data_IF_810133255789
#
_entry.id   IF_810133255789
#
_cell.length_a   1.000
_cell.length_b   1.000
_cell.length_c   1.000
_cell.angle_alpha   90.00
_cell.angle_beta   90.00
_cell.angle_gamma   90.00
#
_symmetry.space_group_name_H-M   'P 1'
#
loop_
_entity.id
_entity.type
_entity.pdbx_description
1 polymer ?
#
# COMPACT_ATOMS: atom_id res chain seq x y z
N UNK A 1 -20.32 -22.85 9.77
CA UNK A 1 -19.32 -22.76 9.61
C UNK A 1 -19.23 -22.32 7.86
N UNK A 2 -19.37 -21.15 7.65
CA UNK A 2 -19.54 -20.65 6.70
C UNK A 2 -18.61 -20.40 5.78
N UNK A 3 -19.08 -21.12 4.59
CA UNK A 3 -17.86 -21.48 3.63
C UNK A 3 -17.27 -20.27 2.72
N UNK A 4 -16.22 -19.32 3.23
CA UNK A 4 -15.77 -18.20 2.99
C UNK A 4 -15.14 -18.52 1.36
N UNK A 5 -15.87 -18.27 0.48
CA UNK A 5 -15.73 -17.60 -0.93
C UNK A 5 -15.42 -16.88 -1.66
N UNK A 6 -13.52 -16.76 -1.72
CA UNK A 6 -12.78 -15.84 -2.30
C UNK A 6 -13.45 -15.53 -3.16
N UNK A 7 -14.02 -14.13 -3.89
CA UNK A 7 -14.86 -14.22 -4.80
C UNK A 7 -13.33 -13.19 -5.82
N UNK A 8 -12.31 -14.01 -6.48
CA UNK A 8 -11.14 -13.88 -6.31
C UNK A 8 -11.30 -12.67 -7.89
N UNK A 9 -12.65 -12.78 -8.54
CA UNK A 9 -13.05 -11.99 -9.52
C UNK A 9 -12.89 -10.26 -9.70
N UNK A 10 -13.15 -9.91 -8.02
CA UNK A 10 -13.21 -8.40 -8.04
C UNK A 10 -11.40 -8.01 -7.65
N UNK A 11 -10.78 -8.62 -6.81
CA UNK A 11 -9.23 -8.30 -6.93
C UNK A 11 -8.57 -8.50 -7.52
N UNK A 12 -8.77 -9.19 -9.26
CA UNK A 12 -8.22 -9.90 -10.44
C UNK A 12 -8.32 -8.74 -11.04
N UNK A 13 -9.55 -7.62 -11.32
CA UNK A 13 -9.81 -7.02 -11.71
C UNK A 13 -9.66 -5.58 -11.49
N UNK A 14 -9.66 -5.02 -10.12
CA UNK A 14 -8.83 -4.04 -9.67
C UNK A 14 -7.59 -4.03 -9.52
N UNK A 15 -6.52 -5.29 -9.92
CA UNK A 15 -5.14 -5.08 -10.27
C UNK A 15 -5.01 -4.97 -11.64
N UNK A 16 -5.90 -5.46 -12.40
CA UNK A 16 -5.78 -5.13 -13.98
C UNK A 16 -6.04 -3.76 -14.01
N UNK A 17 -6.60 -3.00 -13.36
CA UNK A 17 -7.33 -1.96 -13.67
C UNK A 17 -6.04 -1.04 -12.95
N UNK A 18 -5.50 -1.47 -12.28
CA UNK A 18 -4.21 -0.48 -11.88
C UNK A 18 -2.60 -1.41 -12.05
N UNK A 19 -2.73 -2.01 -12.45
CA UNK A 19 -1.51 -2.47 -13.65
C UNK A 19 -1.30 -1.43 -15.07
N UNK A 20 -2.85 -1.43 -15.80
CA UNK A 20 -2.94 -0.50 -16.73
C UNK A 20 -2.55 1.21 -16.15
N UNK A 21 -3.41 1.32 -14.94
CA UNK A 21 -2.53 2.73 -14.45
C UNK A 21 -1.42 3.02 -14.13
N UNK A 22 -1.08 2.30 -13.61
CA UNK A 22 0.53 2.24 -13.51
C UNK A 22 1.31 1.84 -14.58
N UNK A 23 1.14 1.28 -15.55
CA UNK A 23 1.71 1.06 -16.87
C UNK A 23 1.39 2.51 -17.02
N UNK A 24 0.16 3.31 -17.35
CA UNK A 24 0.18 4.12 -18.02
C UNK A 24 0.96 5.95 -17.57
N UNK A 25 1.14 5.20 -16.54
CA UNK A 25 1.99 6.24 -15.45
C UNK A 25 3.18 6.36 -15.79
N UNK A 26 4.02 5.30 -15.55
CA UNK A 26 5.72 4.62 -16.08
C UNK A 26 5.46 5.53 -17.75
N UNK A 27 5.14 4.72 -18.49
CA UNK A 27 4.85 5.55 -20.06
C UNK A 27 5.19 6.91 -20.12
N UNK A 28 4.04 7.54 -19.39
CA UNK A 28 4.45 8.89 -19.50
C UNK A 28 5.68 9.60 -19.18
N UNK A 29 6.49 8.76 -17.52
CA UNK A 29 7.13 9.10 -16.99
C UNK A 29 8.86 8.80 -17.91
N UNK A 30 8.68 7.98 -18.56
CA UNK A 30 9.46 7.49 -20.04
C UNK A 30 9.58 8.53 -20.70
N UNK A 31 8.56 8.82 -21.65
CA UNK A 31 7.81 9.80 -22.44
C UNK A 31 8.47 11.25 -22.44
N UNK A 32 8.36 11.31 -21.12
CA UNK A 32 8.65 13.02 -20.50
C UNK A 32 10.37 13.03 -20.39
N UNK A 33 11.02 11.74 -19.65
CA UNK A 33 12.96 11.90 -20.22
C UNK A 33 13.29 11.77 -21.58
N UNK A 34 12.48 11.34 -22.31
CA UNK A 34 13.11 11.46 -24.03
C UNK A 34 13.08 12.43 -24.54
N UNK A 35 11.91 13.13 -24.37
CA UNK A 35 11.95 14.70 -25.04
C UNK A 35 12.57 16.04 -24.17
N UNK A 36 12.94 15.29 -23.06
CA UNK A 36 14.64 16.29 -22.52
C UNK A 36 15.97 16.12 -22.89
N UNK A 37 15.67 16.89 -24.72
CA UNK A 37 17.12 16.93 -25.23
C UNK A 37 17.52 18.65 -24.24
N UNK A 38 19.02 19.00 -24.10
CA UNK A 38 19.11 20.19 -23.41
C UNK A 38 18.80 21.24 -23.85
N UNK A 39 17.98 22.18 -23.78
CA UNK A 39 17.47 23.93 -23.45
C UNK A 39 18.44 23.54 -22.40
N UNK A 40 19.78 24.33 -22.46
CA UNK A 40 20.59 25.39 -21.44
C UNK A 40 19.32 26.86 -20.95
N UNK A 41 18.88 26.69 -19.70
CA UNK A 41 17.75 27.63 -19.73
C UNK A 41 17.93 27.73 -17.74
N UNK A 42 18.57 28.43 -17.55
CA UNK A 42 18.59 28.58 -15.42
C UNK A 42 17.18 29.37 -15.79
N UNK A 43 16.13 28.54 -15.89
CA UNK A 43 14.73 29.05 -14.85
C UNK A 43 13.58 27.99 -14.59
N UNK A 44 14.05 27.37 -13.57
CA UNK A 44 12.98 25.66 -13.59
C UNK A 44 13.11 25.29 -12.48
N UNK A 45 13.71 25.73 -11.23
CA UNK A 45 12.92 24.43 -9.77
C UNK A 45 12.06 24.66 -9.74
N UNK A 46 10.80 25.04 -9.70
CA UNK A 46 9.37 25.35 -9.63
C UNK A 46 8.65 24.33 -10.20
N UNK A 47 8.23 23.87 -11.51
CA UNK A 47 7.27 23.74 -12.39
C UNK A 47 7.70 22.00 -12.84
N UNK A 48 8.74 21.30 -13.03
CA UNK A 48 9.25 19.77 -13.16
C UNK A 48 9.19 19.51 -11.99
N UNK A 49 9.41 19.85 -11.03
CA UNK A 49 9.36 19.38 -9.57
C UNK A 49 8.18 18.72 -8.93
N UNK A 50 7.09 20.00 -9.43
CA UNK A 50 5.84 19.99 -8.71
C UNK A 50 4.92 18.74 -9.76
N UNK A 51 5.52 18.87 -10.81
CA UNK A 51 5.00 17.91 -12.00
C UNK A 51 4.89 16.49 -11.63
N UNK A 52 6.22 16.21 -10.97
CA UNK A 52 6.73 14.75 -10.40
C UNK A 52 6.52 14.49 -9.33
N UNK A 53 6.01 15.13 -8.22
CA UNK A 53 5.23 14.99 -7.19
C UNK A 53 4.16 14.87 -7.39
N UNK A 54 3.38 15.62 -7.97
CA UNK A 54 1.53 15.30 -8.43
C UNK A 54 1.20 14.03 -8.94
N UNK A 55 2.26 13.52 -10.15
CA UNK A 55 2.39 12.49 -10.73
C UNK A 55 2.43 11.28 -9.92
N UNK A 56 3.52 11.40 -8.55
CA UNK A 56 3.62 10.25 -7.89
C UNK A 56 2.44 10.00 -6.61
N UNK A 57 2.16 11.35 -6.59
CA UNK A 57 1.15 11.25 -5.61
C UNK A 57 -0.24 10.36 -6.33
N UNK A 58 -0.65 10.68 -7.87
CA UNK A 58 -1.48 9.61 -8.12
C UNK A 58 -1.29 8.38 -8.36
N UNK A 59 -0.02 8.21 -9.18
CA UNK A 59 0.51 6.60 -9.53
C UNK A 59 0.29 5.98 -7.77
N UNK A 60 0.75 6.66 -6.97
CA UNK A 60 0.75 6.45 -5.70
C UNK A 60 -0.79 6.33 -5.13
N UNK A 61 -1.82 6.77 -5.34
CA UNK A 61 -2.93 6.66 -4.95
C UNK A 61 -3.89 5.98 -5.71
N UNK A 62 -3.58 5.02 -6.77
CA UNK A 62 -3.94 4.35 -7.83
C UNK A 62 -3.44 3.09 -7.60
N UNK A 63 -2.19 2.90 -7.27
CA UNK A 63 -1.74 1.61 -6.53
C UNK A 63 -1.77 0.80 -5.60
N UNK A 64 -2.21 2.53 -4.28
CA UNK A 64 -2.86 2.43 -2.76
C UNK A 64 -4.28 1.66 -2.99
N UNK A 65 -5.25 2.05 -4.02
CA UNK A 65 -6.64 2.05 -3.97
C UNK A 65 -6.60 0.24 -4.64
N UNK A 66 -5.74 -0.09 -5.79
CA UNK A 66 -5.87 -1.04 -6.08
C UNK A 66 -5.29 -2.47 -4.77
N UNK A 67 -4.48 -1.91 -4.74
CA UNK A 67 -3.60 -3.32 -3.63
C UNK A 67 -4.68 -3.03 -2.64
N UNK A 68 -5.09 -2.06 -1.49
CA UNK A 68 -5.70 -1.94 -0.54
C UNK A 68 -7.22 -2.32 -0.17
N UNK A 69 -8.12 -1.26 -1.70
CA UNK A 69 -9.71 -1.33 -1.46
C UNK A 69 -10.19 -2.80 -1.80
N UNK A 70 -9.57 -4.10 -2.12
CA UNK A 70 -9.90 -5.33 -2.45
C UNK A 70 -9.87 -6.20 -1.09
N UNK A 71 -8.72 -5.75 -0.04
CA UNK A 71 -8.98 -6.08 1.18
C UNK A 71 -9.72 -5.60 2.21
N UNK A 72 -10.54 -4.84 1.84
CA UNK A 72 -11.37 -3.91 2.80
C UNK A 72 -12.29 -4.53 2.39
N UNK A 73 -12.98 -5.19 1.18
CA UNK A 73 -14.18 -4.87 0.43
C UNK A 73 -15.18 -5.48 0.94
N UNK A 74 -15.05 -6.14 2.28
CA UNK A 74 -15.91 -6.93 3.05
C UNK A 74 -16.58 -5.68 3.72
N UNK A 75 -15.46 -4.54 4.70
CA UNK A 75 -16.02 -3.37 5.39
C UNK A 75 -16.91 -2.68 4.76
N UNK A 76 -16.40 -2.29 3.47
CA UNK A 76 -16.61 -1.31 2.40
C UNK A 76 -18.31 -1.62 1.96
N UNK A 77 -18.63 -2.97 1.64
CA UNK A 77 -19.93 -3.52 1.47
C UNK A 77 -20.62 -3.46 2.59
N UNK A 78 -20.23 -4.03 3.52
CA UNK A 78 -20.98 -3.66 4.94
C UNK A 78 -21.66 -2.41 5.02
N UNK A 79 -20.42 -1.67 5.18
CA UNK A 79 -20.74 0.00 5.29
C UNK A 79 -22.16 0.44 3.96
N UNK A 80 -21.35 0.16 2.72
CA UNK A 80 -22.53 0.49 2.36
C UNK A 80 -23.74 0.16 1.92
N UNK A 81 -24.39 -1.18 2.34
CA UNK A 81 -25.96 -1.85 2.84
C UNK A 81 -26.07 -0.71 3.82
N UNK A 82 -25.48 -0.87 5.24
CA UNK A 82 -25.87 0.35 5.84
C UNK A 82 -26.17 1.53 5.46
N UNK A 83 -24.97 2.16 4.48
CA UNK A 83 -25.55 3.55 3.88
C UNK A 83 -27.09 3.56 3.27
N UNK A 84 -27.03 2.34 2.19
CA UNK A 84 -28.62 2.24 1.51
C UNK A 84 -29.42 2.10 1.87
N UNK A 85 -29.61 1.45 3.58
CA UNK A 85 -30.51 1.45 4.55
C UNK A 85 -30.37 2.86 5.61
N UNK A 86 -30.09 3.84 4.84
CA UNK A 86 -29.93 4.88 5.81
C UNK A 86 -29.65 4.62 7.55
N UNK A 87 -29.15 4.29 7.53
CA UNK A 87 -28.48 3.47 9.07
C UNK A 87 -27.33 4.22 9.20
N UNK A 88 -26.13 5.00 8.34
CA UNK A 88 -24.94 5.97 8.05
C UNK A 88 -25.10 6.53 7.10
N UNK A 89 -23.85 7.61 7.29
CA UNK A 89 -23.95 8.34 6.31
C UNK A 89 -23.26 7.81 5.16
N UNK A 90 -23.54 8.55 3.92
CA UNK A 90 -23.19 7.87 2.32
C UNK A 90 -21.91 7.68 2.67
N UNK A 91 -21.44 6.54 1.54
CA UNK A 91 -20.38 5.57 1.36
C UNK A 91 -18.79 6.50 0.99
N UNK A 92 -19.50 7.50 -0.16
CA UNK A 92 -18.24 8.56 0.24
C UNK A 92 -17.55 9.34 0.82
N UNK A 93 -18.34 9.56 1.94
CA UNK A 93 -17.67 10.08 3.10
C UNK A 93 -16.65 9.19 3.85
N UNK A 94 -16.82 8.09 4.35
CA UNK A 94 -15.93 6.84 4.54
C UNK A 94 -14.74 6.64 3.75
N UNK A 95 -15.18 6.47 3.13
CA UNK A 95 -13.63 6.19 1.58
C UNK A 95 -13.28 7.75 1.57
N UNK A 96 -13.59 8.62 1.50
CA UNK A 96 -12.53 9.56 1.43
C UNK A 96 -11.84 9.83 2.64
N UNK A 97 -12.20 9.77 3.91
CA UNK A 97 -11.80 9.92 5.33
C UNK A 97 -10.45 8.62 4.94
N UNK A 98 -10.78 7.58 4.53
CA UNK A 98 -9.59 6.55 4.13
C UNK A 98 -8.38 6.75 3.37
N UNK A 99 -9.16 7.38 2.07
CA UNK A 99 -7.65 7.57 1.22
C UNK A 99 -6.94 8.96 1.62
N UNK A 100 -8.08 9.75 2.56
CA UNK A 100 -6.78 10.93 3.37
C UNK A 100 -5.53 10.54 3.90
N UNK A 101 -6.07 9.46 4.46
CA UNK A 101 -4.85 8.46 5.87
C UNK A 101 -4.13 7.83 4.49
N UNK A 102 -4.30 7.39 3.40
CA UNK A 102 -3.18 6.99 1.90
C UNK A 102 -2.77 8.09 1.46
N UNK A 103 -3.04 8.89 1.33
CA UNK A 103 -2.33 10.13 0.46
C UNK A 103 -1.35 10.73 1.42
N UNK A 104 -1.49 10.92 3.05
CA UNK A 104 -0.75 11.10 4.06
C UNK A 104 0.53 10.31 3.75
N UNK A 105 0.97 9.22 3.91
CA UNK A 105 1.42 8.50 2.98
C UNK A 105 2.47 8.61 2.50
N UNK A 106 1.59 9.20 1.66
CA UNK A 106 2.29 9.31 -0.10
C UNK A 106 3.51 10.22 0.11
N UNK A 107 3.39 11.01 0.81
CA UNK A 107 4.54 12.17 1.11
C UNK A 107 5.85 11.49 1.24
N UNK A 108 6.31 10.88 2.76
CA UNK A 108 7.22 9.64 3.08
C UNK A 108 7.50 8.69 1.87
N UNK A 109 6.51 8.62 1.40
CA UNK A 109 6.71 7.35 0.74
C UNK A 109 7.38 8.35 -0.49
N UNK A 110 7.40 9.21 -1.13
CA UNK A 110 7.80 9.72 -2.55
C UNK A 110 8.99 10.31 -1.84
N UNK A 111 9.41 11.08 -1.14
CA UNK A 111 10.93 11.57 -0.45
C UNK A 111 11.72 9.62 -0.08
N UNK A 112 11.56 8.89 0.14
CA UNK A 112 12.15 7.78 0.40
C UNK A 112 12.31 6.97 -0.97
N UNK A 113 11.34 7.08 -2.16
CA UNK A 113 11.75 6.49 -3.19
C UNK A 113 12.93 8.00 -4.01
N UNK A 114 12.39 8.73 -4.21
CA UNK A 114 13.29 9.77 -5.03
C UNK A 114 14.63 9.47 -4.09
N UNK A 115 15.07 9.29 -2.71
CA UNK A 115 16.46 8.58 -2.08
C UNK A 115 16.91 8.14 -2.58
N UNK A 116 15.97 7.05 -3.04
CA UNK A 116 16.35 5.50 -2.77
C UNK A 116 16.18 4.85 -4.28
N UNK A 117 15.71 5.53 -5.56
CA UNK A 117 15.87 5.30 -6.89
C UNK A 117 16.99 5.06 -7.36
N UNK A 118 17.87 6.38 -7.49
CA UNK A 118 19.05 6.25 -8.28
C UNK A 118 20.22 5.29 -7.12
N UNK A 119 20.24 5.05 -6.05
CA UNK A 119 21.22 3.63 -5.47
C UNK A 119 20.98 2.64 -6.00
N UNK A 120 19.39 2.33 -5.90
CA UNK A 120 18.76 0.68 -6.53
C UNK A 120 19.36 0.87 -7.62
N UNK A 121 19.03 1.53 -8.51
CA UNK A 121 19.23 1.32 -9.81
C UNK A 121 21.22 1.47 -10.45
N UNK A 122 21.61 1.95 -9.52
CA UNK A 122 23.24 1.99 -9.40
C UNK A 122 23.77 0.37 -9.11
N UNK A 123 22.64 -0.20 -8.44
CA UNK A 123 23.05 -1.43 -7.85
C UNK A 123 24.01 -1.29 -6.31
N UNK A 124 24.20 -0.03 -5.72
CA UNK A 124 24.78 0.41 -4.66
C UNK A 124 24.87 -0.42 -3.54
N UNK A 125 25.89 -1.22 -3.19
CA UNK A 125 25.92 -2.30 -1.89
C UNK A 125 25.69 -1.81 -0.70
N UNK A 126 25.18 -0.52 -0.74
CA UNK A 126 24.34 -0.03 0.77
C UNK A 126 23.03 -0.25 0.59
N UNK A 127 22.35 0.08 -0.44
CA UNK A 127 20.84 0.30 -1.04
C UNK A 127 20.07 -1.41 -0.79
N UNK A 128 21.23 -2.23 -1.38
CA UNK A 128 20.89 -3.65 -1.04
C UNK A 128 20.52 -3.67 0.48
N UNK A 129 22.17 -3.58 1.21
CA UNK A 129 22.23 -3.98 2.68
C UNK A 129 20.67 -3.01 3.69
N UNK A 130 20.53 -1.95 3.05
CA UNK A 130 19.47 -1.13 3.51
C UNK A 130 18.08 -1.66 2.85
N UNK A 131 17.84 -2.27 2.06
CA UNK A 131 16.68 -3.46 1.67
C UNK A 131 16.43 -4.64 2.47
N UNK A 132 17.88 -5.29 2.55
CA UNK A 132 17.63 -6.16 3.57
C UNK A 132 17.69 -5.88 5.28
N UNK A 133 17.89 -4.50 5.61
CA UNK A 133 18.08 -4.58 7.11
C UNK A 133 16.09 -3.95 7.07
N UNK A 134 15.25 -3.73 5.88
CA UNK A 134 13.76 -3.12 5.85
C UNK A 134 13.35 -4.64 5.74
N UNK A 135 13.82 -5.59 5.01
CA UNK A 135 12.74 -7.01 4.95
C UNK A 135 13.10 -7.28 6.41
N UNK A 136 13.98 -7.36 7.47
CA UNK A 136 14.07 -8.20 8.58
C UNK A 136 13.51 -7.18 9.43
N UNK A 137 13.32 -6.27 9.58
CA UNK A 137 12.49 -5.28 10.60
C UNK A 137 10.93 -5.50 9.94
N UNK A 138 10.25 -5.86 8.84
CA UNK A 138 9.36 -6.43 8.40
C UNK A 138 9.18 -7.36 8.84
N UNK A 139 9.96 -8.28 9.04
CA UNK A 139 9.29 -9.47 9.17
C UNK A 139 9.54 -9.23 10.94
N UNK A 140 10.12 -9.05 11.85
CA UNK A 140 9.86 -8.72 12.93
C UNK A 140 8.53 -8.07 12.86
N UNK A 141 8.56 -6.91 12.49
CA UNK A 141 6.69 -6.33 12.65
C UNK A 141 5.21 -7.35 12.43
N UNK A 142 5.89 -8.39 11.28
CA UNK A 142 4.94 -9.50 10.85
C UNK A 142 4.45 -10.44 11.95
N UNK A 143 5.56 -10.93 13.37
CA UNK A 143 5.51 -11.09 14.41
C UNK A 143 5.47 -10.75 15.68
N UNK A 144 4.80 -9.21 15.73
CA UNK A 144 4.66 -8.54 16.67
C UNK A 144 2.73 -8.77 16.59
N UNK A 145 2.42 -8.48 18.45
CA UNK A 145 1.29 -8.88 18.91
C UNK A 145 0.39 -7.62 18.04
N UNK A 146 1.01 -6.56 18.25
CA UNK A 146 0.71 -5.22 17.94
C UNK A 146 0.07 -4.95 15.94
N UNK A 147 1.05 -5.81 15.27
CA UNK A 147 0.15 -5.91 14.01
C UNK A 147 -1.00 -6.85 14.39
N UNK A 148 -0.84 -7.96 15.46
CA UNK A 148 -2.45 -8.75 15.10
C UNK A 148 -3.12 -8.32 15.92
N UNK A 149 -3.21 -6.88 16.64
CA UNK A 149 -4.13 -6.21 16.67
C UNK A 149 -4.85 -5.66 16.00
N UNK A 150 -3.92 -4.84 15.30
CA UNK A 150 -4.21 -4.11 13.75
C UNK A 150 -4.97 -4.69 12.95
N UNK A 151 -4.83 -5.94 12.91
CA UNK A 151 -5.26 -6.92 11.20
C UNK A 151 -6.63 -7.37 12.39
N UNK A 152 -6.65 -7.64 13.11
CA UNK A 152 -8.18 -8.31 14.17
C UNK A 152 -9.02 -6.93 13.99
N UNK A 153 -8.58 -5.48 14.18
CA UNK A 153 -9.22 -4.52 13.86
C UNK A 153 -9.89 -4.21 12.42
N UNK A 154 -8.71 -3.97 11.73
CA UNK A 154 -9.18 -3.74 10.30
C UNK A 154 -9.64 -5.30 9.85
N UNK A 155 -10.21 -6.46 10.31
CA UNK A 155 -10.99 -7.35 9.77
C UNK A 155 -12.44 -7.22 10.47
N UNK A 156 -12.67 -6.46 11.27
CA UNK A 156 -13.66 -5.97 12.52
C UNK A 156 -14.79 -5.43 11.92
N UNK A 157 -16.17 -5.90 10.95
CA UNK A 157 -16.75 -4.96 10.62
C UNK A 157 -17.61 -4.39 11.54
N UNK A 158 -17.83 -4.96 12.76
CA UNK A 158 -18.79 -4.51 13.86
C UNK A 158 -17.98 -3.85 15.02
N UNK A 159 -17.07 -3.55 15.19
CA UNK A 159 -15.90 -2.49 15.99
C UNK A 159 -16.78 -1.13 15.67
N UNK A 160 -16.82 -0.41 14.10
CA UNK A 160 -17.11 0.15 12.96
C UNK A 160 -18.59 0.43 13.73
N UNK A 161 -19.79 0.08 13.75
CA UNK A 161 -20.64 0.18 14.82
C UNK A 161 -21.15 0.56 15.89
N UNK A 162 -20.42 -0.21 16.44
CA UNK A 162 -20.26 0.00 18.31
C UNK A 162 -19.21 0.85 18.55
N UNK A 163 -18.26 1.38 18.36
CA UNK A 163 -17.77 2.64 18.25
C UNK A 163 -18.04 3.87 18.01
N UNK A 164 -18.66 4.47 16.65
CA UNK A 164 -19.14 5.62 16.91
C UNK A 164 -20.68 5.60 16.78
N UNK A 165 -21.65 4.76 17.06
CA UNK A 165 -22.25 4.72 17.47
C UNK A 165 -23.22 5.94 16.36
N UNK A 166 -24.23 6.73 17.40
CA UNK A 166 -25.12 7.84 16.65
C UNK A 166 -24.46 8.75 15.53
N UNK A 167 -23.22 8.57 15.70
CA UNK A 167 -22.16 9.69 15.26
C UNK A 167 -21.62 9.46 13.71
N UNK A 168 -21.59 7.86 13.15
CA UNK A 168 -21.41 7.71 12.13
C UNK A 168 -22.21 7.98 11.20
N UNK A 169 -23.97 8.37 11.43
CA UNK A 169 -25.10 8.84 10.52
C UNK A 169 -24.49 10.34 10.30
N UNK A 170 -23.51 11.22 10.78
CA UNK A 170 -23.03 12.19 10.19
C UNK A 170 -22.12 12.17 9.13
N UNK A 171 -22.07 12.79 8.23
CA UNK A 171 -20.61 13.21 6.99
C UNK A 171 -18.99 13.23 7.97
N UNK A 172 -19.07 14.13 9.05
CA UNK A 172 -18.17 14.07 9.60
C UNK A 172 -17.71 12.96 10.11
N UNK A 173 -18.81 12.03 10.75
CA UNK A 173 -18.56 10.71 11.66
C UNK A 173 -17.74 9.94 10.79
N UNK A 174 -18.77 9.73 9.69
CA UNK A 174 -18.00 8.88 8.50
C UNK A 174 -16.92 9.21 8.13
N UNK A 175 -16.49 9.93 7.92
CA UNK A 175 -15.11 10.68 7.88
C UNK A 175 -14.14 10.06 8.53
N UNK A 176 -14.00 10.47 9.82
CA UNK A 176 -13.02 9.96 11.02
C UNK A 176 -13.49 8.51 11.17
N UNK A 177 -14.66 7.82 10.70
CA UNK A 177 -14.12 6.49 11.05
C UNK A 177 -13.60 5.56 10.06
N UNK A 178 -13.87 6.09 8.53
CA UNK A 178 -12.71 6.13 7.54
C UNK A 178 -11.51 5.87 7.63
N UNK A 179 -11.16 6.99 8.17
CA UNK A 179 -9.58 7.54 8.71
C UNK A 179 -9.48 6.43 9.79
N UNK A 180 -10.23 6.05 11.03
CA UNK A 180 -9.81 5.18 11.79
C UNK A 180 -9.54 3.60 11.19
N UNK A 181 -10.46 3.44 10.57
CA UNK A 181 -10.45 2.22 9.37
C UNK A 181 -8.49 2.47 8.27
N UNK A 182 -8.20 3.36 7.81
CA UNK A 182 -7.25 3.65 7.13
C UNK A 182 -6.10 3.49 8.07
N UNK A 183 -5.99 4.17 9.46
CA UNK A 183 -5.21 4.10 10.52
C UNK A 183 -4.92 2.37 10.66
N UNK A 184 -5.71 1.89 11.26
CA UNK A 184 -5.52 0.37 11.38
C UNK A 184 -5.08 -0.78 10.14
N UNK A 185 -5.50 -0.02 9.10
CA UNK A 185 -5.15 -0.58 7.83
C UNK A 185 -3.90 -0.11 7.55
N UNK A 186 -3.18 0.65 7.52
CA UNK A 186 -1.62 1.31 7.33
C UNK A 186 -0.89 0.53 8.58
N UNK A 187 -1.35 0.59 9.66
CA UNK A 187 -0.15 0.08 10.89
C UNK A 187 -0.44 -1.57 10.43
N UNK A 188 -1.27 -2.32 10.26
CA UNK A 188 -1.24 -3.87 9.76
C UNK A 188 0.00 -4.15 8.55
N UNK A 189 0.01 -3.31 7.65
CA UNK A 189 0.85 -3.07 6.17
C UNK A 189 2.17 -2.26 5.66
N UNK A 190 2.10 -1.03 6.61
CA UNK A 190 3.39 -0.15 6.59
C UNK A 190 4.35 -0.89 6.23
N UNK A 191 4.65 -1.92 6.98
CA UNK A 191 6.44 -2.17 7.45
C UNK A 191 6.43 -3.52 5.46
N UNK A 192 5.32 -3.86 5.38
CA UNK A 192 5.05 -4.37 3.76
C UNK A 192 5.35 -3.15 2.50
N UNK A 193 4.94 -2.45 2.72
CA UNK A 193 4.88 -0.85 2.00
C UNK A 193 6.54 -0.45 2.36
N UNK A 194 7.17 -0.35 3.29
CA UNK A 194 8.41 0.11 3.63
C UNK A 194 9.63 -1.17 2.39
N UNK A 195 8.49 -2.62 2.88
CA UNK A 195 9.40 -3.24 1.32
C UNK A 195 9.64 -2.99 0.42
N UNK A 196 8.53 -2.83 0.05
CA UNK A 196 8.20 -2.47 -1.63
C UNK A 196 8.90 -1.22 -2.12
N UNK A 197 8.81 -0.33 -0.75
CA UNK A 197 10.03 0.80 -1.33
C UNK A 197 11.16 0.80 -1.83
N UNK A 198 11.90 -0.23 -0.34
CA UNK A 198 13.18 -0.74 -0.18
C UNK A 198 13.50 -1.74 -1.94
N UNK A 199 12.89 -2.43 -1.93
CA UNK A 199 13.09 -3.40 -3.22
C UNK A 199 12.97 -2.39 -4.74
N UNK A 200 12.35 -1.30 -4.59
CA UNK A 200 12.20 -0.60 -6.12
C UNK A 200 10.69 -0.82 -5.91
N UNK A 201 10.06 0.75 -5.90
CA UNK A 201 8.77 0.74 -5.74
C UNK A 201 7.68 0.40 -7.49
N UNK A 202 9.11 0.07 -8.38
CA UNK A 202 8.26 -0.18 -9.79
C UNK A 202 8.87 -1.80 -9.97
N UNK A 203 9.56 -2.85 -9.35
CA UNK A 203 9.07 -3.71 -9.48
C UNK A 203 7.50 -4.37 -9.21
N UNK A 204 6.61 -4.47 -10.22
CA UNK A 204 5.27 -5.17 -10.59
C UNK A 204 5.59 -6.45 -10.00
N UNK A 205 6.52 -7.43 -9.91
CA UNK A 205 6.23 -8.66 -9.67
C UNK A 205 5.63 -8.84 -7.63
N UNK A 206 7.01 -7.58 -7.00
CA UNK A 206 6.88 -7.52 -5.58
C UNK A 206 5.35 -6.62 -5.31
N UNK A 207 5.16 -5.61 -5.97
CA UNK A 207 3.70 -5.19 -5.85
C UNK A 207 2.80 -6.00 -5.95
N UNK A 208 2.52 -6.80 -6.68
CA UNK A 208 1.35 -8.04 -6.90
C UNK A 208 1.91 -9.12 -5.78
N UNK A 209 2.82 -9.32 -5.50
CA UNK A 209 3.45 -10.86 -4.47
C UNK A 209 2.80 -10.30 -2.87
N UNK A 210 3.11 -8.50 -2.59
CA UNK A 210 3.01 -8.10 -1.60
C UNK A 210 0.99 -7.74 -1.35
N UNK A 211 0.85 -7.44 -2.22
CA UNK A 211 -0.52 -7.01 -2.42
C UNK A 211 -1.57 -8.24 -2.35
N UNK A 212 -1.24 -9.36 -2.91
CA UNK A 212 -1.77 -10.73 -2.71
C UNK A 212 -1.19 -11.50 -1.50
N UNK A 213 -0.41 -10.47 -0.56
CA UNK A 213 0.24 -11.32 0.81
C UNK A 213 -1.02 -10.35 1.97
N UNK A 214 -0.79 -9.03 1.46
CA UNK A 214 -2.09 -8.36 2.58
C UNK A 214 -3.47 -8.86 2.18
N UNK A 215 -4.13 -9.16 1.02
CA UNK A 215 -4.94 -9.33 0.68
C UNK A 215 -5.39 -10.77 1.03
N UNK A 216 -4.62 -11.97 1.10
CA UNK A 216 -4.92 -13.27 1.87
C UNK A 216 -4.67 -13.24 3.35
N UNK A 217 -3.25 -12.21 4.10
CA UNK A 217 -3.77 -11.64 5.46
C UNK A 217 -4.89 -10.93 6.18
N UNK A 218 -5.60 -10.35 5.10
CA UNK A 218 -6.75 -9.54 5.66
C UNK A 218 -7.95 -10.41 5.17
N UNK A 219 -7.85 -11.23 4.43
CA UNK A 219 -9.70 -11.78 4.61
C UNK A 219 -9.05 -13.41 4.42
N UNK A 220 -8.10 -14.25 4.84
CA UNK A 220 -8.13 -15.34 4.95
C UNK A 220 -8.58 -15.90 6.78
N UNK A 221 -8.99 -17.00 7.49
CA UNK A 221 -9.31 -17.09 8.15
C UNK A 221 -7.79 -17.42 9.34
N UNK A 222 -6.93 -18.33 8.49
CA UNK A 222 -5.59 -18.32 8.87
C UNK A 222 -4.62 -16.95 8.67
N UNK A 223 -4.92 -15.66 8.39
CA UNK A 223 -4.01 -14.67 8.45
C UNK A 223 -2.80 -14.73 9.13
N UNK A 224 -2.90 -14.49 10.61
CA UNK A 224 -1.89 -14.91 11.13
C UNK A 224 -0.66 -15.72 10.96
N UNK A 225 -0.80 -17.05 10.43
CA UNK A 225 0.06 -18.12 10.26
C UNK A 225 0.53 -18.00 8.20
N UNK A 226 -0.08 -17.06 7.90
CA UNK A 226 0.09 -16.25 6.42
C UNK A 226 1.22 -15.21 6.96
N UNK A 227 0.88 -14.63 8.44
CA UNK A 227 2.34 -13.57 8.72
C UNK A 227 3.23 -14.64 9.09
N UNK A 228 3.51 -15.34 9.51
CA UNK A 228 4.37 -16.16 10.01
C UNK A 228 5.58 -16.53 8.93
N UNK A 229 4.79 -17.57 7.78
CA UNK A 229 5.34 -18.12 6.93
C UNK A 229 6.04 -16.78 5.71
N UNK A 230 5.63 -15.47 6.21
CA UNK A 230 6.07 -14.61 5.27
C UNK A 230 7.42 -13.83 6.05
N UNK A 231 7.04 -14.12 7.82
CA UNK A 231 8.43 -13.42 7.80
C UNK A 231 9.46 -14.34 7.74
N UNK A 232 9.29 -15.58 8.01
CA UNK A 232 10.24 -16.62 7.53
C UNK A 232 10.72 -16.44 6.11
N UNK A 233 10.20 -16.08 4.91
CA UNK A 233 10.57 -15.40 3.92
C UNK A 233 11.19 -14.28 3.75
N UNK A 234 11.09 -13.24 4.27
CA UNK A 234 11.54 -11.84 4.64
C UNK A 234 12.47 -12.14 5.52
N UNK A 235 12.95 -13.32 6.40
CA UNK A 235 13.89 -13.16 6.94
C UNK A 235 15.38 -13.61 6.11
N UNK A 236 14.76 -14.50 5.12
CA UNK A 236 15.55 -15.13 4.33
C UNK A 236 16.26 -14.39 3.52
N UNK A 237 15.05 -13.38 2.91
CA UNK A 237 15.92 -13.07 1.85
C UNK A 237 16.58 -11.53 2.32
N UNK A 238 16.17 -11.21 3.82
CA UNK A 238 16.46 -9.45 4.44
C UNK A 238 18.58 -10.27 4.29
N UNK A 239 18.49 -11.85 4.76
CA UNK A 239 19.54 -11.95 5.10
C UNK A 239 20.68 -12.07 4.07
N UNK A 240 19.99 -12.74 3.01
CA UNK A 240 20.59 -12.70 1.86
C UNK A 240 21.29 -11.48 1.08
N UNK A 241 20.28 -10.49 1.28
CA UNK A 241 20.18 -9.18 1.00
C UNK A 241 21.78 -8.23 1.81
N UNK A 242 21.62 -8.94 2.83
CA UNK A 242 22.94 -8.14 4.08
C UNK A 242 24.60 -9.47 3.08
N UNK A 243 24.18 -10.19 2.95
CA UNK A 243 25.40 -11.13 3.20
C UNK A 243 26.04 -10.25 1.44
N UNK A 244 24.98 -10.60 0.72
CA UNK A 244 24.95 -10.79 -0.63
C UNK A 244 24.61 -9.28 -1.37
N UNK A 245 24.83 -8.02 -0.81
CA UNK A 245 23.84 -6.70 -1.05
C UNK A 245 23.33 -6.79 -3.10
N UNK A 246 24.46 -7.16 -3.64
CA UNK A 246 24.39 -7.66 -5.25
C UNK A 246 22.73 -8.29 -5.61
N UNK A 247 22.40 -9.21 -4.70
CA UNK A 247 21.46 -9.71 -4.90
C UNK A 247 20.24 -8.91 -5.43
N UNK A 248 20.15 -7.56 -4.86
CA UNK A 248 19.33 -6.66 -5.03
C UNK A 248 18.67 -6.22 -6.41
N UNK A 249 19.65 -6.43 -7.44
CA UNK A 249 19.28 -6.24 -9.10
C UNK A 249 18.68 -7.29 -9.46
N UNK A 250 18.86 -8.36 -8.95
CA UNK A 250 17.97 -9.58 -9.38
C UNK A 250 16.80 -9.53 -9.12
N UNK A 251 16.15 -8.84 -7.88
CA UNK A 251 15.46 -8.83 -7.11
C UNK A 251 14.51 -8.09 -7.52
N UNK A 252 14.67 -6.91 -7.93
CA UNK A 252 13.90 -5.64 -8.80
C UNK A 252 14.24 -5.79 -9.93
#
# INVERSE_FOLDING_TARGET
>A
MAGFRINLFTPAVLLAVAAVGWWWSARMADDMMMDAAPSMGMDGMNGEQVLTIGAFMVAWLAMMTAMMFPAITPVVKLYGRAATAGRVAPLPFFVAGYIAVWTSIGLPAYVAWRALMDPIDDGRPWAGRLAGVVLLAAAVWQLTPLKSVCLRHCRSPISFFLRFGARVTRPVGALRTGATHGLFCLGCCWALMAVLVALGTMNLAWMIALALLILVEKNAPAGERIAQFAAVAFIGLGAALLFRPETLTILT
#
